data_IF_435943540867
#
_entry.id   IF_435943540867
#
_cell.length_a   1.000
_cell.length_b   1.000
_cell.length_c   1.000
_cell.angle_alpha   90.00
_cell.angle_beta   90.00
_cell.angle_gamma   90.00
#
_symmetry.space_group_name_H-M   'P 1'
#
loop_
_entity.id
_entity.type
_entity.pdbx_description
1 polymer ?
#
# COMPACT_ATOMS: atom_id res chain seq x y z
N UNK A 1 -1.96 -19.72 13.80
CA UNK A 1 -1.27 -18.40 13.70
C UNK A 1 0.52 -18.32 13.79
N UNK A 2 1.14 -18.99 12.65
CA UNK A 2 2.47 -19.09 12.45
C UNK A 2 2.83 -17.89 12.48
N UNK A 3 4.01 -17.97 13.37
CA UNK A 3 5.42 -17.40 13.76
C UNK A 3 5.87 -17.30 12.10
N UNK A 4 5.74 -16.31 11.89
CA UNK A 4 6.53 -15.53 11.16
C UNK A 4 7.71 -14.93 11.48
N UNK A 5 8.92 -15.44 10.92
CA UNK A 5 10.23 -15.35 11.41
C UNK A 5 10.47 -14.24 11.11
N UNK A 6 11.06 -13.64 12.78
CA UNK A 6 11.47 -11.77 12.83
C UNK A 6 12.78 -11.49 12.23
N UNK A 7 13.12 -12.05 10.78
CA UNK A 7 14.14 -11.92 10.02
C UNK A 7 13.68 -11.33 8.62
N UNK A 8 12.49 -11.28 8.05
CA UNK A 8 12.01 -10.45 6.79
C UNK A 8 12.49 -9.69 6.06
N UNK A 9 13.59 -9.03 6.89
CA UNK A 9 13.66 -7.58 6.31
C UNK A 9 14.99 -8.40 5.84
N UNK A 10 15.57 -9.17 4.62
CA UNK A 10 16.47 -8.85 3.88
C UNK A 10 17.32 -7.46 3.13
N UNK A 11 18.47 -7.47 3.04
CA UNK A 11 18.86 -6.25 2.93
C UNK A 11 18.44 -5.68 1.59
N UNK A 12 18.27 -4.56 1.49
CA UNK A 12 17.49 -3.89 -0.40
C UNK A 12 18.48 -4.65 -1.17
N UNK A 13 18.46 -4.94 -1.98
CA UNK A 13 18.83 -5.33 -3.48
C UNK A 13 19.82 -4.30 -3.98
N UNK A 14 20.84 -4.56 -4.30
CA UNK A 14 21.63 -3.99 -4.60
C UNK A 14 21.47 -3.58 -5.51
N UNK A 15 21.56 -1.63 -5.87
CA UNK A 15 21.45 -0.52 -5.84
C UNK A 15 19.79 0.20 -6.11
N UNK A 16 18.97 -0.53 -5.48
CA UNK A 16 17.35 -0.69 -4.83
C UNK A 16 17.43 0.96 -4.03
N UNK A 17 18.69 1.06 -3.28
CA UNK A 17 18.90 2.87 -2.49
C UNK A 17 19.48 4.13 -3.86
N UNK A 18 19.87 3.52 -4.82
CA UNK A 18 19.96 4.21 -5.57
C UNK A 18 19.20 5.22 -6.37
N UNK A 19 18.27 3.64 -6.83
CA UNK A 19 17.44 4.04 -7.74
C UNK A 19 15.88 4.99 -6.86
N UNK A 20 15.67 4.47 -6.08
CA UNK A 20 15.09 5.43 -4.93
C UNK A 20 15.22 6.84 -4.65
N UNK A 21 16.47 7.11 -4.55
CA UNK A 21 17.11 8.45 -4.06
C UNK A 21 16.50 9.03 -5.40
N UNK A 22 17.00 8.69 -6.66
CA UNK A 22 16.75 9.00 -8.01
C UNK A 22 15.60 9.73 -8.33
N UNK A 23 14.65 8.39 -8.74
CA UNK A 23 13.28 8.45 -8.50
C UNK A 23 12.71 9.64 -7.91
N UNK A 24 13.08 9.29 -6.14
CA UNK A 24 12.59 10.70 -5.10
C UNK A 24 13.39 11.97 -5.58
N UNK A 25 14.06 12.23 -5.93
CA UNK A 25 15.08 13.23 -6.20
C UNK A 25 14.19 14.27 -7.98
N UNK A 26 14.04 12.91 -8.45
CA UNK A 26 12.94 13.61 -9.85
C UNK A 26 12.17 14.22 -9.63
N UNK A 27 11.11 13.17 -8.66
CA UNK A 27 9.79 13.57 -8.71
C UNK A 27 9.65 14.23 -7.27
N UNK A 28 10.17 14.92 -6.33
CA UNK A 28 10.17 15.92 -5.05
C UNK A 28 11.07 16.90 -5.45
N UNK A 29 12.45 17.08 -6.18
CA UNK A 29 12.88 18.36 -6.32
C UNK A 29 13.90 18.04 -5.32
N UNK A 30 13.91 17.50 -4.35
CA UNK A 30 15.12 16.82 -3.15
C UNK A 30 15.68 15.50 -2.71
N UNK A 31 16.92 15.32 -2.28
CA UNK A 31 17.02 13.86 -2.02
C UNK A 31 16.22 13.19 -0.79
N UNK A 32 16.23 12.21 -0.85
CA UNK A 32 15.14 11.48 0.13
C UNK A 32 16.33 10.73 1.43
N UNK A 33 15.90 11.69 2.23
CA UNK A 33 16.92 10.96 4.13
C UNK A 33 16.21 9.41 4.40
N UNK A 34 16.98 8.66 3.56
CA UNK A 34 16.12 7.09 4.19
C UNK A 34 16.45 6.75 5.46
N UNK A 35 17.33 7.51 5.90
CA UNK A 35 18.22 6.96 7.39
C UNK A 35 17.13 7.67 8.29
N UNK A 36 16.79 8.51 7.76
CA UNK A 36 15.98 9.54 9.14
C UNK A 36 14.88 10.64 8.72
N UNK A 37 13.18 9.59 7.97
CA UNK A 37 12.77 9.93 7.14
C UNK A 37 12.25 10.66 8.17
N UNK A 38 11.65 12.46 7.93
CA UNK A 38 10.73 13.28 8.10
C UNK A 38 9.90 13.62 7.60
N UNK A 39 9.13 13.28 6.37
CA UNK A 39 7.94 13.59 5.69
C UNK A 39 7.13 11.59 4.95
N UNK A 40 5.84 12.46 5.19
CA UNK A 40 5.01 11.23 5.08
C UNK A 40 5.62 10.24 3.58
N UNK A 41 6.10 11.09 2.66
CA UNK A 41 6.53 10.45 1.32
C UNK A 41 8.41 9.72 1.36
N UNK A 42 8.88 10.38 2.64
CA UNK A 42 10.13 9.67 2.97
C UNK A 42 10.35 8.47 3.83
N UNK A 43 8.95 8.26 4.75
CA UNK A 43 8.40 7.01 5.34
C UNK A 43 8.21 5.61 4.27
N UNK A 44 7.36 6.46 3.04
CA UNK A 44 6.98 5.08 1.91
C UNK A 44 8.53 4.72 1.40
N UNK A 45 9.50 6.19 1.23
CA UNK A 45 10.51 5.29 0.88
C UNK A 45 11.33 4.18 1.87
N UNK A 46 11.30 4.65 2.61
CA UNK A 46 12.13 4.17 3.79
C UNK A 46 11.12 2.59 4.04
N UNK A 47 9.91 2.45 3.79
CA UNK A 47 9.43 1.03 4.05
C UNK A 47 9.58 0.32 2.57
N UNK A 48 9.75 1.42 1.86
CA UNK A 48 9.88 0.31 0.04
C UNK A 48 11.42 -0.64 0.32
N UNK A 49 12.42 0.14 1.06
CA UNK A 49 13.76 -0.18 1.18
C UNK A 49 13.84 -1.57 2.53
N UNK A 50 13.32 -1.15 3.47
CA UNK A 50 13.32 -1.92 4.95
C UNK A 50 12.00 -2.65 4.87
N UNK A 51 11.11 -2.37 4.81
CA UNK A 51 9.71 -3.63 5.08
C UNK A 51 9.06 -4.21 4.23
N UNK A 52 9.72 -5.43 3.47
CA UNK A 52 9.80 -5.96 2.73
C UNK A 52 8.72 -6.80 2.96
N UNK A 53 7.69 -7.06 3.45
CA UNK A 53 6.90 -8.21 4.00
C UNK A 53 5.77 -8.57 2.58
N UNK A 54 5.92 -10.14 2.09
CA UNK A 54 5.45 -10.60 1.21
C UNK A 54 3.97 -10.17 0.92
N UNK A 55 3.21 -10.24 2.36
CA UNK A 55 1.70 -9.95 2.65
C UNK A 55 1.34 -8.36 1.97
N UNK A 56 2.30 -7.33 2.05
CA UNK A 56 1.97 -6.66 1.82
C UNK A 56 1.63 -6.00 0.17
N UNK A 57 2.08 -6.30 -0.59
CA UNK A 57 1.31 -6.88 -2.16
C UNK A 57 -0.60 -7.15 -2.19
N UNK A 58 -0.19 -8.37 -1.43
CA UNK A 58 -1.89 -9.30 -1.07
C UNK A 58 -2.57 -8.14 -0.59
N UNK A 59 -2.41 -6.99 0.43
CA UNK A 59 -2.77 -5.94 0.97
C UNK A 59 -3.15 -5.07 0.82
N UNK A 60 -2.42 -4.85 -0.47
CA UNK A 60 -2.07 -3.41 -0.97
C UNK A 60 -3.64 -3.63 -2.40
N UNK A 61 -4.03 -4.56 -2.56
CA UNK A 61 -5.34 -4.78 -3.20
C UNK A 61 -6.40 -4.58 -2.58
N UNK A 62 -7.07 -3.52 -2.68
CA UNK A 62 -8.49 -3.06 -2.53
C UNK A 62 -9.28 -4.35 -1.80
N UNK A 63 -9.83 -5.04 -2.91
CA UNK A 63 -10.97 -6.29 -3.03
C UNK A 63 -10.31 -7.04 -2.19
N UNK A 64 -9.34 -8.26 -2.29
CA UNK A 64 -8.92 -8.90 -1.48
C UNK A 64 -8.22 -8.57 -0.05
N UNK A 65 -8.61 -7.50 0.07
CA UNK A 65 -7.84 -6.77 1.66
C UNK A 65 -9.74 -6.79 2.24
N UNK A 66 -10.15 -6.15 1.49
CA UNK A 66 -11.65 -6.07 2.07
C UNK A 66 -12.84 -7.24 2.33
N UNK A 67 -12.07 -8.52 1.79
CA UNK A 67 -12.68 -9.65 1.86
C UNK A 67 -12.19 -10.20 2.72
N UNK A 68 -10.85 -10.27 3.24
CA UNK A 68 -10.07 -10.74 4.45
C UNK A 68 -10.24 -10.04 5.51
N UNK A 69 -10.34 -8.64 5.94
CA UNK A 69 -10.80 -8.31 6.82
C UNK A 69 -12.32 -8.62 6.80
N UNK A 70 -13.25 -8.62 5.77
CA UNK A 70 -14.88 -9.27 6.44
C UNK A 70 -14.89 -10.49 6.63
N UNK A 71 -14.30 -11.62 6.19
CA UNK A 71 -13.78 -12.49 6.42
C UNK A 71 -13.12 -13.40 8.55
N UNK A 72 -12.36 -12.04 8.60
CA UNK A 72 -11.98 -12.47 9.85
C UNK A 72 -12.85 -11.15 11.52
N UNK A 73 -13.00 -10.16 10.77
CA UNK A 73 -14.27 -9.24 11.47
C UNK A 73 -15.01 -9.02 11.42
N UNK A 74 -15.72 -9.46 10.53
CA UNK A 74 -17.13 -9.18 10.13
C UNK A 74 -17.29 -8.34 9.33
N UNK A 75 -18.33 -8.27 8.07
CA UNK A 75 -18.85 -7.22 7.52
C UNK A 75 -18.68 -6.00 7.78
N UNK A 76 -19.09 -5.65 9.30
CA UNK A 76 -19.36 -4.70 9.44
C UNK A 76 -18.11 -3.72 10.02
N UNK A 77 -17.15 -4.47 9.88
CA UNK A 77 -15.87 -3.45 10.05
C UNK A 77 -15.03 -3.10 8.24
N UNK A 78 -15.65 -3.31 7.38
CA UNK A 78 -15.21 -3.41 6.50
C UNK A 78 -16.44 -2.02 5.44
N UNK A 79 -16.10 -0.93 5.40
CA UNK A 79 -16.44 0.45 4.31
C UNK A 79 -16.95 -0.27 3.67
N UNK A 80 -18.51 0.00 2.99
CA UNK A 80 -18.90 -0.26 1.64
C UNK A 80 -17.87 0.55 0.53
N UNK A 81 -17.79 -0.79 -0.33
CA UNK A 81 -17.22 -0.13 -1.66
C UNK A 81 -18.03 0.27 -3.00
N UNK A 82 -17.36 1.81 -3.37
CA UNK A 82 -18.21 2.40 -4.04
C UNK A 82 -18.67 1.57 -5.29
N UNK A 83 -17.27 0.93 -5.81
CA UNK A 83 -17.79 0.34 -7.20
C UNK A 83 -16.41 -0.74 -7.50
N UNK A 84 -16.53 -1.89 -7.95
CA UNK A 84 -16.23 -3.26 -9.03
C UNK A 84 -16.28 -3.17 -10.04
N UNK A 85 -15.35 -3.41 -10.66
CA UNK A 85 -15.93 -4.29 -12.11
C UNK A 85 -14.87 -3.65 -13.39
N UNK A 86 -15.23 -4.45 -14.84
CA UNK A 86 -14.47 -4.25 -15.49
C UNK A 86 -14.56 -3.08 -16.06
N UNK A 87 -15.68 -2.57 -16.33
CA UNK A 87 -16.30 -1.39 -16.97
C UNK A 87 -17.02 -0.75 -16.23
N UNK A 88 -16.74 0.86 -16.42
CA UNK A 88 -17.81 1.99 -14.93
C UNK A 88 -19.10 1.84 -15.39
N UNK A 89 -19.93 2.12 -14.52
CA UNK A 89 -21.05 2.67 -14.93
C UNK A 89 -21.13 3.52 -15.99
N UNK A 90 -22.74 3.94 -16.58
CA UNK A 90 -22.66 4.60 -17.89
C UNK A 90 -22.95 5.98 -16.91
N UNK A 91 -23.19 5.61 -15.73
CA UNK A 91 -23.76 7.14 -14.97
C UNK A 91 -23.10 7.25 -13.31
N UNK A 92 -23.07 8.38 -12.69
CA UNK A 92 -22.09 8.13 -11.72
C UNK A 92 -23.21 7.62 -10.55
N UNK A 93 -22.46 6.63 -9.97
CA UNK A 93 -23.12 5.79 -8.97
C UNK A 93 -23.56 6.38 -7.74
N UNK A 94 -24.89 6.69 -7.73
CA UNK A 94 -25.40 7.86 -6.73
C UNK A 94 -25.70 6.88 -5.55
N UNK A 95 -24.91 7.36 -4.39
CA UNK A 95 -25.32 6.58 -2.94
C UNK A 95 -26.55 6.89 -2.92
N UNK A 96 -27.43 6.01 -2.83
CA UNK A 96 -28.89 6.38 -2.37
C UNK A 96 -29.88 6.52 -3.21
N UNK A 97 -31.09 6.90 -2.86
CA UNK A 97 -32.73 6.96 -3.59
C UNK A 97 -32.53 8.32 -4.17
N UNK A 98 -31.31 9.32 -4.17
CA UNK A 98 -32.17 10.49 -4.76
C UNK A 98 -30.55 10.77 -5.61
N UNK A 99 -30.55 10.61 -7.32
CA UNK A 99 -30.29 11.16 -7.80
C UNK A 99 -31.42 12.51 -8.67
#
# INVERSE_FOLDING_TARGET
MTDLPADANDPPAPGARMRVALCYAARMGRLCPVKNPRRFTEFVQHRKLYDRDPAMPRLLDKLYAKRLVAGRLGSDWVAPLAWEGPALPRGRPCRGARC
#
